data_IF_157370921586
#
_entry.id   IF_157370921586
#
_cell.length_a   1.000
_cell.length_b   1.000
_cell.length_c   1.000
_cell.angle_alpha   90.00
_cell.angle_beta   90.00
_cell.angle_gamma   90.00
#
_symmetry.space_group_name_H-M   'P 1'
#
loop_
_entity.id
_entity.type
_entity.pdbx_description
1 polymer ?
#
# COMPACT_ATOMS: atom_id res chain seq x y z
N UNK A 1 21.83 2.44 6.91
CA UNK A 1 21.85 4.03 6.76
C UNK A 1 22.50 5.04 5.56
N UNK A 2 23.46 4.12 4.98
CA UNK A 2 23.63 4.93 4.02
C UNK A 2 23.41 4.56 2.71
N UNK A 3 22.87 3.69 2.18
CA UNK A 3 22.07 3.33 1.12
C UNK A 3 21.19 4.24 0.74
N UNK A 4 20.27 4.67 1.76
CA UNK A 4 19.29 6.05 0.73
C UNK A 4 19.94 7.58 0.01
N UNK A 5 21.37 7.82 0.73
CA UNK A 5 22.03 8.82 0.64
C UNK A 5 22.73 7.96 -0.74
N UNK A 6 23.53 6.96 -0.98
CA UNK A 6 24.59 6.45 -2.19
C UNK A 6 23.34 6.56 -3.50
N UNK A 7 22.17 6.15 -2.90
CA UNK A 7 21.25 6.00 -4.43
C UNK A 7 20.60 7.30 -4.54
N UNK A 8 20.25 8.46 -3.43
CA UNK A 8 20.07 9.50 -3.90
C UNK A 8 21.26 10.12 -5.17
N UNK A 9 22.33 10.14 -4.98
CA UNK A 9 23.59 10.73 -5.21
C UNK A 9 23.76 10.37 -6.62
N UNK A 10 23.77 8.68 -6.56
CA UNK A 10 23.59 8.07 -7.83
C UNK A 10 22.45 8.42 -9.14
N UNK A 11 21.41 8.62 -8.42
CA UNK A 11 20.48 9.14 -9.10
C UNK A 11 19.79 10.61 -9.53
N UNK A 12 21.09 11.21 -8.87
CA UNK A 12 21.12 13.09 -9.02
C UNK A 12 21.97 13.27 -9.85
N UNK A 13 23.14 12.47 -9.88
CA UNK A 13 24.63 12.49 -10.36
C UNK A 13 25.03 11.82 -11.68
N UNK A 14 24.49 10.20 -11.85
CA UNK A 14 24.97 9.90 -12.53
C UNK A 14 24.05 9.73 -13.97
N UNK A 15 24.70 8.55 -14.34
CA UNK A 15 24.03 8.85 -15.77
C UNK A 15 22.60 7.71 -16.03
N UNK A 16 22.25 7.78 -17.31
CA UNK A 16 20.90 7.47 -17.32
C UNK A 16 20.98 5.79 -17.65
N UNK A 17 21.87 5.41 -17.70
CA UNK A 17 21.86 3.74 -17.94
C UNK A 17 22.54 3.05 -16.02
N UNK A 18 23.07 4.13 -15.61
CA UNK A 18 22.83 3.59 -13.79
C UNK A 18 21.00 4.20 -13.27
N UNK A 19 20.74 4.80 -13.28
CA UNK A 19 19.22 5.34 -13.18
C UNK A 19 17.89 3.99 -13.65
N UNK A 20 18.32 4.03 -14.64
CA UNK A 20 17.87 2.08 -15.33
C UNK A 20 17.94 1.43 -14.21
N UNK A 21 19.67 0.92 -14.53
CA UNK A 21 19.71 -0.06 -13.57
C UNK A 21 19.18 -0.19 -12.58
N UNK A 22 19.12 0.82 -11.26
CA UNK A 22 18.56 0.75 -10.01
C UNK A 22 16.81 0.79 -9.71
N UNK A 23 16.25 1.35 -11.17
CA UNK A 23 15.32 1.12 -11.32
C UNK A 23 14.52 -0.23 -11.37
N UNK A 24 15.29 -1.28 -12.39
CA UNK A 24 15.44 -2.36 -12.88
C UNK A 24 15.31 -3.58 -11.16
N UNK A 25 16.71 -3.24 -10.42
CA UNK A 25 16.71 -3.81 -9.75
C UNK A 25 15.44 -3.56 -8.59
N UNK A 26 15.34 -2.84 -8.18
CA UNK A 26 14.15 -2.00 -7.58
C UNK A 26 12.67 -3.24 -8.07
N UNK A 27 12.43 -3.06 -9.31
CA UNK A 27 11.51 -3.54 -9.41
C UNK A 27 11.46 -5.36 -9.58
N UNK A 28 13.02 -6.14 -9.55
CA UNK A 28 13.05 -7.23 -9.43
C UNK A 28 12.97 -7.69 -8.20
N UNK A 29 13.33 -6.52 -7.05
CA UNK A 29 13.27 -7.19 -5.81
C UNK A 29 11.57 -7.21 -5.16
N UNK A 30 11.00 -6.45 -5.82
CA UNK A 30 9.74 -5.94 -5.44
C UNK A 30 8.69 -7.29 -6.27
N UNK A 31 8.83 -7.26 -7.50
CA UNK A 31 8.11 -8.72 -7.94
C UNK A 31 8.78 -10.13 -7.91
N UNK A 32 9.70 -10.21 -7.53
CA UNK A 32 9.80 -11.41 -6.42
C UNK A 32 9.03 -11.65 -5.40
N UNK A 33 8.95 -10.63 -4.61
CA UNK A 33 8.26 -10.10 -3.37
C UNK A 33 6.40 -10.51 -3.37
N UNK A 34 6.10 -9.89 -4.69
CA UNK A 34 4.87 -10.23 -5.36
C UNK A 34 4.41 -11.11 -5.33
N UNK A 35 5.46 -11.77 -6.44
CA UNK A 35 5.09 -13.30 -7.03
C UNK A 35 5.05 -14.12 -6.47
N UNK A 36 5.96 -14.61 -5.52
CA UNK A 36 6.05 -15.35 -4.52
C UNK A 36 4.37 -15.87 -4.04
N UNK A 37 3.95 -16.94 -5.21
CA UNK A 37 2.96 -17.26 -5.02
C UNK A 37 2.06 -18.08 -3.83
N UNK A 38 0.65 -18.06 -3.22
CA UNK A 38 0.19 -18.88 -2.69
C UNK A 38 0.93 -20.62 -2.53
N UNK A 39 1.36 -20.53 -1.14
CA UNK A 39 1.64 -21.83 -0.97
C UNK A 39 2.25 -21.44 0.83
N UNK A 40 2.16 -22.18 2.28
CA UNK A 40 2.40 -22.26 3.32
C UNK A 40 3.68 -23.27 2.87
N UNK A 41 4.54 -22.74 2.82
CA UNK A 41 6.22 -22.93 2.91
C UNK A 41 7.09 -22.55 4.10
N UNK A 42 6.81 -23.58 5.14
CA UNK A 42 7.28 -24.11 6.32
C UNK A 42 8.95 -23.87 5.93
N UNK A 43 9.66 -23.32 5.11
CA UNK A 43 10.68 -23.48 4.78
C UNK A 43 11.43 -21.92 5.56
N UNK A 44 11.37 -21.84 6.90
CA UNK A 44 11.64 -20.27 7.40
C UNK A 44 12.92 -19.97 7.69
N UNK A 45 13.71 -20.63 6.78
CA UNK A 45 15.23 -20.22 6.16
C UNK A 45 15.55 -18.72 5.21
N UNK A 46 14.63 -18.97 4.03
CA UNK A 46 14.41 -17.99 3.10
C UNK A 46 13.12 -16.89 3.74
N UNK A 47 12.64 -16.51 3.50
CA UNK A 47 11.47 -15.61 4.03
C UNK A 47 11.53 -14.61 4.72
N UNK A 48 12.11 -14.75 5.50
CA UNK A 48 13.31 -13.26 6.41
C UNK A 48 13.86 -12.62 5.83
N UNK A 49 14.92 -13.03 4.33
CA UNK A 49 15.94 -12.38 3.94
C UNK A 49 15.07 -11.38 2.74
N UNK A 50 14.38 -12.26 2.13
CA UNK A 50 13.43 -11.47 1.32
C UNK A 50 12.91 -9.89 1.62
N UNK A 51 12.35 -10.59 3.37
CA UNK A 51 11.30 -9.38 3.59
C UNK A 51 12.09 -8.30 4.70
N UNK A 52 13.75 -8.51 4.55
CA UNK A 52 14.55 -7.29 4.97
C UNK A 52 15.04 -6.82 3.96
N UNK A 53 14.89 -7.33 2.70
CA UNK A 53 15.33 -7.17 1.58
C UNK A 53 14.09 -6.00 0.87
N UNK A 54 13.05 -6.42 1.34
CA UNK A 54 12.12 -5.32 1.00
C UNK A 54 11.41 -4.11 1.75
N UNK A 55 11.80 -4.55 2.93
CA UNK A 55 11.66 -3.37 3.99
C UNK A 55 12.80 -2.44 3.42
N UNK A 56 13.89 -2.31 3.45
CA UNK A 56 15.27 -2.13 2.79
C UNK A 56 14.59 -1.30 1.75
N UNK A 57 13.99 -1.97 0.71
CA UNK A 57 13.76 -1.41 -0.46
C UNK A 57 12.52 0.13 -0.46
N UNK A 58 11.58 -0.59 0.71
CA UNK A 58 10.47 0.41 1.06
C UNK A 58 11.06 1.40 2.07
N UNK A 59 12.44 1.54 2.87
CA UNK A 59 12.42 2.86 3.05
C UNK A 59 13.69 3.21 2.34
N UNK A 60 14.14 2.79 1.42
CA UNK A 60 15.22 3.51 0.70
C UNK A 60 14.14 4.35 -0.70
N UNK A 61 12.54 4.09 -0.80
CA UNK A 61 11.50 4.82 -1.47
C UNK A 61 11.10 6.04 -0.87
N UNK A 62 10.82 5.83 0.38
CA UNK A 62 10.36 6.32 1.45
C UNK A 62 11.40 7.55 1.82
N UNK A 63 12.76 7.09 1.89
CA UNK A 63 13.82 8.45 1.69
C UNK A 63 14.11 9.67 0.34
N UNK A 64 13.78 8.92 -1.01
CA UNK A 64 13.58 9.70 -2.15
C UNK A 64 12.03 10.16 -1.98
N UNK A 65 11.02 9.78 -1.74
CA UNK A 65 10.07 10.44 -1.75
C UNK A 65 9.93 11.81 -0.56
N UNK A 66 10.59 11.55 0.97
CA UNK A 66 10.21 12.59 1.40
C UNK A 66 10.96 13.87 0.81
N UNK A 67 12.63 13.10 0.19
CA UNK A 67 13.78 14.37 -0.02
C UNK A 67 12.66 15.37 -1.02
N UNK A 68 12.08 14.25 -1.86
CA UNK A 68 10.85 15.10 -3.32
C UNK A 68 10.20 16.38 -2.62
N UNK A 69 9.39 15.85 -1.56
CA UNK A 69 8.56 16.64 -0.79
C UNK A 69 9.16 17.66 -0.16
N UNK A 70 10.30 17.50 0.57
CA UNK A 70 11.14 18.52 1.04
C UNK A 70 12.15 19.65 -0.08
N UNK A 71 11.54 19.04 -1.06
CA UNK A 71 12.93 20.29 -2.27
C UNK A 71 11.22 21.01 -2.31
N UNK A 72 10.11 20.37 -3.14
CA UNK A 72 8.84 20.64 -3.70
C UNK A 72 8.40 22.22 -2.29
N UNK A 73 8.59 21.55 -1.18
CA UNK A 73 8.52 22.40 -0.10
C UNK A 73 9.34 23.40 0.08
N UNK A 74 10.83 23.49 -0.18
CA UNK A 74 11.55 24.85 -0.60
C UNK A 74 11.44 25.70 -1.40
N UNK A 75 11.12 25.11 -2.63
CA UNK A 75 11.07 25.83 -4.05
C UNK A 75 9.78 26.29 -3.51
N UNK A 76 8.41 25.72 -2.86
CA UNK A 76 7.25 27.08 -2.24
C UNK A 76 7.50 27.93 -1.51
N UNK A 77 8.21 28.03 -0.59
CA UNK A 77 8.54 28.58 0.97
C UNK A 77 9.56 29.90 -0.54
N UNK A 78 10.63 29.68 -1.11
CA UNK A 78 11.14 30.39 -2.05
C UNK A 78 10.42 31.31 -2.54
N UNK A 79 9.34 31.05 -2.91
CA UNK A 79 8.07 31.72 -3.96
C UNK A 79 7.23 32.41 -3.11
N UNK A 80 6.89 31.99 -1.76
CA UNK A 80 6.14 33.07 -1.24
C UNK A 80 6.93 33.99 -0.51
N UNK A 81 8.01 34.13 -0.15
CA UNK A 81 9.22 35.09 0.16
C UNK A 81 9.03 36.05 -0.67
N UNK A 82 8.80 35.49 -2.21
CA UNK A 82 9.39 36.73 -3.42
C UNK A 82 7.94 37.03 -3.66
N UNK A 83 6.79 36.83 -3.03
CA UNK A 83 5.32 37.38 -3.20
C UNK A 83 5.52 38.49 -1.88
N UNK A 84 5.61 38.18 -1.19
CA UNK A 84 5.92 39.34 0.24
C UNK A 84 6.63 40.42 0.01
N UNK A 85 7.28 40.55 -0.81
CA UNK A 85 8.42 41.29 -0.84
C UNK A 85 8.33 42.75 -1.41
N UNK A 86 6.83 42.47 -2.51
CA UNK A 86 6.20 43.40 -3.49
C UNK A 86 5.83 44.86 -3.08
N UNK A 87 6.10 45.14 -2.05
CA UNK A 87 5.98 46.71 -1.87
C UNK A 87 7.49 47.47 -1.16
N UNK A 88 7.46 48.40 -2.62
CA UNK A 88 8.88 49.59 -2.34
C UNK A 88 10.21 49.55 -3.01
N UNK A 89 10.56 49.82 -3.83
CA UNK A 89 11.82 50.77 -4.00
C UNK A 89 12.75 49.72 -5.03
N UNK A 90 13.48 51.11 -5.67
CA UNK A 90 14.29 50.42 -7.38
C UNK A 90 15.89 51.14 -6.84
N UNK A 91 16.41 51.07 -7.65
CA UNK A 91 17.72 49.87 -7.99
C UNK A 91 18.95 49.40 -7.29
N UNK A 92 20.22 49.18 -7.56
CA UNK A 92 21.31 48.94 -7.70
C UNK A 92 21.82 47.81 -6.99
N UNK A 93 22.38 46.97 -7.61
CA UNK A 93 23.57 46.27 -8.07
C UNK A 93 23.53 45.13 -8.60
N UNK A 94 23.98 44.87 -9.49
CA UNK A 94 24.41 43.71 -11.12
C UNK A 94 25.27 42.83 -10.56
N UNK A 95 25.53 41.80 -10.55
CA UNK A 95 26.74 40.72 -10.18
C UNK A 95 26.67 39.74 -9.95
N UNK A 96 25.32 39.20 -8.76
CA UNK A 96 25.60 38.11 -8.03
C UNK A 96 23.96 37.07 -8.35
N UNK A 97 22.88 37.73 -9.21
CA UNK A 97 21.88 36.60 -9.58
C UNK A 97 21.80 35.42 -10.70
N UNK A 98 23.13 35.16 -11.46
CA UNK A 98 23.48 34.23 -12.22
C UNK A 98 23.86 33.00 -11.65
N UNK A 99 24.34 32.82 -10.46
CA UNK A 99 24.32 31.50 -10.04
C UNK A 99 23.54 30.63 -9.52
N UNK A 100 22.26 31.32 -8.86
CA UNK A 100 21.28 31.50 -7.82
C UNK A 100 20.28 30.45 -8.89
N UNK A 101 20.21 31.10 -10.08
CA UNK A 101 19.23 30.94 -11.12
C UNK A 101 19.80 29.15 -11.94
N UNK A 102 20.92 28.98 -12.02
CA UNK A 102 22.39 27.49 -12.30
C UNK A 102 21.78 26.33 -11.17
N UNK A 103 21.58 26.66 -10.09
CA UNK A 103 21.92 25.77 -9.17
C UNK A 103 19.90 25.20 -8.55
N UNK A 104 19.78 26.32 -9.26
CA UNK A 104 18.01 26.30 -8.78
C UNK A 104 17.62 25.21 -10.28
N UNK A 105 18.01 25.63 -11.15
CA UNK A 105 17.41 24.94 -12.30
C UNK A 105 18.26 23.04 -12.75
N UNK A 106 19.29 23.15 -11.81
CA UNK A 106 19.93 21.45 -11.43
C UNK A 106 19.29 20.86 -10.83
N UNK A 107 18.81 21.65 -9.42
CA UNK A 107 17.98 21.09 -8.52
C UNK A 107 16.80 20.32 -8.69
N UNK A 108 15.86 21.36 -9.61
CA UNK A 108 14.90 20.89 -10.48
C UNK A 108 14.87 19.45 -11.74
N UNK A 109 16.01 19.50 -12.28
CA UNK A 109 16.16 18.39 -13.00
C UNK A 109 16.72 17.26 -12.27
N UNK A 110 17.54 17.46 -10.80
CA UNK A 110 17.16 15.90 -10.37
C UNK A 110 16.18 15.95 -9.78
N UNK A 111 15.42 16.76 -9.22
CA UNK A 111 13.89 16.58 -9.00
C UNK A 111 13.39 15.25 -9.74
N UNK A 112 13.92 15.82 -11.25
CA UNK A 112 12.80 15.26 -11.86
C UNK A 112 12.97 13.89 -12.31
N UNK A 113 14.57 13.40 -11.82
CA UNK A 113 14.85 12.25 -12.61
C UNK A 113 14.46 11.00 -10.76
N UNK A 114 14.21 11.73 -9.98
CA UNK A 114 14.13 10.49 -8.61
C UNK A 114 12.48 10.92 -8.70
N UNK A 115 11.97 11.75 -9.48
CA UNK A 115 10.91 11.54 -9.54
C UNK A 115 10.37 10.35 -10.43
N UNK A 116 10.46 10.40 -11.89
CA UNK A 116 11.00 9.25 -12.76
C UNK A 116 10.99 7.55 -12.52
N UNK A 117 11.84 7.78 -11.39
CA UNK A 117 12.17 7.04 -10.90
C UNK A 117 11.29 5.93 -9.99
N UNK A 118 10.67 7.27 -8.79
CA UNK A 118 9.38 6.87 -8.23
C UNK A 118 8.25 6.26 -8.98
N UNK A 119 7.64 7.22 -10.11
CA UNK A 119 6.79 6.96 -11.31
C UNK A 119 7.10 5.64 -12.15
N UNK A 120 8.24 4.92 -12.37
CA UNK A 120 8.33 4.17 -13.15
C UNK A 120 8.26 2.56 -12.34
N UNK A 121 7.77 2.78 -11.00
CA UNK A 121 7.40 1.11 -10.08
C UNK A 121 5.73 1.53 -10.13
N UNK A 122 6.01 0.16 -10.56
CA UNK A 122 3.90 0.01 -10.29
C UNK A 122 3.64 -0.30 -9.05
N UNK A 123 2.11 0.50 -8.78
CA UNK A 123 1.73 0.73 -7.61
C UNK A 123 0.96 -0.78 -7.42
N UNK A 124 0.56 -1.64 -7.99
CA UNK A 124 0.16 -2.66 -7.56
C UNK A 124 1.29 -3.72 -7.05
N UNK A 125 2.49 -3.58 -7.72
CA UNK A 125 3.50 -4.09 -7.26
C UNK A 125 3.85 -3.64 -6.08
N UNK A 126 3.92 -2.77 -5.52
CA UNK A 126 4.12 -1.85 -4.52
C UNK A 126 3.09 -2.73 -3.13
N UNK A 127 1.99 -2.60 -3.56
CA UNK A 127 0.73 -3.14 -2.69
C UNK A 127 0.87 -4.57 -2.46
N UNK A 128 1.20 -5.12 -3.49
CA UNK A 128 1.28 -6.70 -3.07
C UNK A 128 2.22 -7.27 -2.32
N UNK A 129 3.91 -6.45 -2.85
CA UNK A 129 5.08 -6.59 -1.73
C UNK A 129 5.02 -6.06 -0.42
N UNK A 130 4.32 -4.88 0.00
CA UNK A 130 3.89 -4.44 1.31
C UNK A 130 2.93 -5.44 2.16
N UNK A 131 1.50 -5.85 1.54
CA UNK A 131 1.00 -6.41 2.04
C UNK A 131 1.60 -7.93 2.34
N UNK A 132 2.53 -8.52 1.68
CA UNK A 132 3.32 -9.60 2.55
C UNK A 132 4.40 -9.26 3.29
N UNK A 133 5.05 -7.75 3.25
CA UNK A 133 5.82 -7.83 4.53
C UNK A 133 4.97 -7.28 5.61
N UNK A 134 3.72 -7.60 5.51
CA UNK A 134 3.09 -6.84 6.98
C UNK A 134 2.46 -5.59 6.86
N UNK A 135 2.84 -4.63 6.07
CA UNK A 135 2.67 -3.44 5.69
C UNK A 135 1.07 -3.03 5.01
N UNK A 136 0.22 -3.35 6.04
CA UNK A 136 -1.14 -3.21 5.27
C UNK A 136 -1.47 -2.04 5.04
N UNK A 137 -0.85 -1.21 5.73
CA UNK A 137 -1.58 0.41 6.03
C UNK A 137 -0.95 1.05 4.62
N UNK A 138 0.33 0.79 4.14
CA UNK A 138 0.80 0.78 3.22
C UNK A 138 0.56 -0.02 1.77
N UNK A 139 0.13 -0.73 1.96
CA UNK A 139 -0.44 -1.72 0.88
C UNK A 139 -1.90 -0.70 0.86
N UNK A 140 -2.41 -0.64 1.71
CA UNK A 140 -3.87 -0.14 1.06
C UNK A 140 -3.47 1.40 0.67
N UNK A 141 -2.65 2.06 1.13
CA UNK A 141 -2.16 3.33 0.23
C UNK A 141 -1.89 3.68 -1.09
N UNK A 142 -1.47 2.32 -1.44
CA UNK A 142 -0.82 2.27 -2.80
C UNK A 142 -2.33 1.68 -4.06
N UNK A 143 -2.65 0.42 -3.15
CA UNK A 143 -3.82 0.09 -4.07
C UNK A 143 -4.88 1.10 -4.06
N UNK A 144 -5.17 1.90 -3.13
CA UNK A 144 -6.20 3.32 -3.17
C UNK A 144 -5.94 4.03 -4.14
N UNK A 145 -4.79 4.33 -4.19
CA UNK A 145 -4.07 5.51 -4.79
C UNK A 145 -4.20 4.90 -6.73
N UNK A 146 -3.93 3.33 -7.14
CA UNK A 146 -4.19 2.78 -8.21
C UNK A 146 -5.57 3.14 -8.66
N UNK A 147 -6.60 2.45 -7.57
CA UNK A 147 -7.99 2.31 -7.90
C UNK A 147 -8.75 3.93 -8.16
N UNK A 148 -7.95 4.85 -7.60
CA UNK A 148 -8.57 6.19 -7.59
C UNK A 148 -8.10 6.55 -9.02
N UNK A 149 -6.97 6.44 -9.68
CA UNK A 149 -6.46 6.24 -11.42
C UNK A 149 -7.36 5.97 -11.97
N UNK A 150 -7.91 4.88 -11.68
CA UNK A 150 -8.57 3.60 -12.52
C UNK A 150 -9.98 4.19 -13.13
N UNK A 151 -10.22 4.35 -11.77
CA UNK A 151 -12.01 4.12 -11.27
C UNK A 151 -12.42 5.45 -10.72
N UNK A 152 -11.27 6.20 -10.65
CA UNK A 152 -12.09 7.62 -10.04
C UNK A 152 -12.11 7.62 -8.09
N UNK A 153 -13.11 8.74 -7.91
CA UNK A 153 -13.44 8.64 -6.24
C UNK A 153 -14.40 7.34 -5.84
N UNK A 154 -13.79 6.99 -4.39
CA UNK A 154 -14.55 6.05 -3.85
C UNK A 154 -15.65 6.35 -2.93
N UNK A 155 -15.89 7.84 -3.31
CA UNK A 155 -16.94 8.55 -2.40
C UNK A 155 -18.46 8.15 -3.16
N UNK A 156 -19.39 7.60 -2.37
CA UNK A 156 -20.87 7.28 -3.45
C UNK A 156 -21.62 8.61 -3.45
N UNK A 157 -21.03 10.23 -2.73
CA UNK A 157 -21.67 11.25 -3.11
C UNK A 157 -20.77 12.03 -4.21
N UNK A 158 -19.99 11.32 -4.61
CA UNK A 158 -18.98 11.71 -5.98
C UNK A 158 -19.69 11.84 -7.26
N UNK A 159 -19.32 12.94 -8.20
CA UNK A 159 -20.21 12.71 -9.59
C UNK A 159 -19.47 11.91 -10.55
N UNK A 160 -18.38 11.47 -9.83
CA UNK A 160 -17.70 10.51 -10.96
C UNK A 160 -17.46 8.83 -9.95
N UNK A 161 -18.35 8.20 -9.83
CA UNK A 161 -18.70 7.25 -9.64
C UNK A 161 -18.11 6.18 -10.50
N UNK A 162 -16.92 5.83 -11.14
CA UNK A 162 -16.00 4.91 -11.53
C UNK A 162 -16.69 3.58 -11.79
N UNK A 163 -16.64 2.96 -12.35
CA UNK A 163 -16.63 1.14 -12.06
C UNK A 163 -15.78 0.16 -11.40
N UNK A 164 -16.36 0.10 -10.29
CA UNK A 164 -15.05 -0.55 -9.32
C UNK A 164 -14.79 -2.23 -9.62
N UNK A 165 -13.91 -2.81 -10.79
CA UNK A 165 -13.30 -4.08 -10.56
C UNK A 165 -13.49 -5.22 -9.69
N UNK A 166 -14.09 -6.48 -9.26
CA UNK A 166 -14.19 -7.17 -8.49
C UNK A 166 -12.98 -7.64 -7.98
N UNK A 167 -11.83 -7.65 -8.94
CA UNK A 167 -10.17 -7.86 -8.17
C UNK A 167 -9.84 -6.78 -7.80
N UNK A 168 -10.19 -5.77 -7.95
CA UNK A 168 -9.37 -4.59 -7.31
C UNK A 168 -10.49 -4.39 -5.72
N UNK A 169 -11.76 -4.80 -5.78
CA UNK A 169 -12.33 -4.22 -4.47
C UNK A 169 -11.99 -6.15 -3.44
N UNK A 170 -12.17 -7.25 -3.99
CA UNK A 170 -11.31 -8.33 -3.44
C UNK A 170 -10.36 -8.31 -2.91
N UNK A 171 -9.33 -7.42 -3.55
CA UNK A 171 -8.12 -7.40 -3.15
C UNK A 171 -8.04 -6.19 -1.66
N UNK A 172 -8.57 -5.17 -2.24
CA UNK A 172 -8.59 -4.08 -1.05
C UNK A 172 -9.56 -4.83 0.34
N UNK A 173 -10.40 -5.35 0.27
CA UNK A 173 -11.34 -6.27 1.51
C UNK A 173 -10.15 -7.37 1.89
N UNK A 174 -9.45 -7.89 1.17
CA UNK A 174 -8.39 -8.59 2.21
C UNK A 174 -7.21 -7.70 2.84
N UNK A 175 -7.09 -6.71 2.37
CA UNK A 175 -6.02 -5.73 3.22
C UNK A 175 -7.06 -5.34 4.22
N UNK A 176 -8.10 -4.90 4.38
CA UNK A 176 -8.92 -4.45 5.12
C UNK A 176 -9.09 -5.51 6.25
N UNK A 177 -9.40 -6.26 5.95
CA UNK A 177 -9.39 -7.69 6.86
C UNK A 177 -8.52 -7.90 7.81
N UNK A 178 -7.10 -7.39 7.32
CA UNK A 178 -5.66 -7.85 8.08
C UNK A 178 -5.65 -6.69 8.91
N UNK A 179 -6.51 -6.05 8.70
CA UNK A 179 -6.71 -4.07 9.78
C UNK A 179 -7.43 -4.16 10.74
N UNK A 180 -8.41 -5.59 10.33
CA UNK A 180 -9.48 -5.53 11.62
C UNK A 180 -10.33 -4.09 11.34
N UNK A 181 -10.83 -3.62 10.72
CA UNK A 181 -11.75 -2.23 10.19
C UNK A 181 -12.96 -3.39 9.29
N UNK A 182 -14.25 -3.72 10.22
CA UNK A 182 -15.39 -3.95 9.70
C UNK A 182 -16.22 -3.12 8.94
N UNK A 183 -16.56 -1.89 9.78
CA UNK A 183 -16.99 -0.54 8.75
C UNK A 183 -16.50 -0.44 7.29
N UNK A 184 -14.91 -0.16 7.46
CA UNK A 184 -14.54 -0.47 5.47
C UNK A 184 -15.10 -1.79 4.88
N UNK A 185 -14.97 -2.90 5.45
CA UNK A 185 -15.56 -4.07 4.79
C UNK A 185 -16.85 -4.47 4.15
N UNK A 186 -17.74 -3.37 5.21
CA UNK A 186 -19.10 -3.18 4.74
C UNK A 186 -19.25 -2.45 3.89
N UNK A 187 -18.26 -0.91 3.74
CA UNK A 187 -18.61 -0.61 2.56
C UNK A 187 -17.87 -0.46 1.43
N UNK A 188 -16.94 -1.55 1.24
CA UNK A 188 -16.29 -2.34 0.02
C UNK A 188 -17.69 -3.13 -0.32
N UNK A 189 -17.74 -4.26 0.61
CA UNK A 189 -18.90 -5.36 -0.23
C UNK A 189 -20.04 -4.29 -0.64
N UNK A 190 -20.50 -3.39 -0.15
CA UNK A 190 -21.85 -3.07 -1.15
C UNK A 190 -21.30 -1.90 -2.27
N UNK A 191 -19.75 -1.64 -2.77
CA UNK A 191 -19.22 -1.20 -3.83
C UNK A 191 -18.96 -2.51 -5.05
N UNK A 192 -18.80 -3.46 -4.40
CA UNK A 192 -19.44 -5.18 -5.21
C UNK A 192 -20.39 -5.36 -5.79
N UNK A 193 -19.97 -5.92 -7.01
CA UNK A 193 -21.52 -6.13 -8.11
C UNK A 193 -21.83 -7.24 -7.73
N UNK A 194 -21.15 -8.40 -7.18
CA UNK A 194 -21.71 -9.50 -6.26
C UNK A 194 -20.82 -10.35 -5.39
N UNK A 195 -21.16 -9.95 -3.86
CA UNK A 195 -20.38 -10.48 -3.10
C UNK A 195 -20.37 -11.86 -2.91
N UNK A 196 -19.09 -12.77 -2.59
CA UNK A 196 -19.10 -14.15 -2.85
C UNK A 196 -19.80 -14.32 -1.18
N UNK A 197 -20.58 -15.70 -0.86
CA UNK A 197 -20.73 -15.77 0.85
C UNK A 197 -19.40 -16.26 1.46
N UNK A 198 -18.57 -16.28 1.18
CA UNK A 198 -17.12 -16.32 1.74
C UNK A 198 -16.44 -15.12 2.21
N UNK A 199 -16.94 -13.73 1.62
CA UNK A 199 -16.58 -12.54 1.75
C UNK A 199 -17.35 -11.89 2.56
N UNK A 200 -19.23 -12.34 2.76
CA UNK A 200 -19.82 -11.93 3.80
C UNK A 200 -19.24 -12.60 5.60
N UNK A 201 -19.32 -13.90 4.94
CA UNK A 201 -19.03 -14.76 6.35
C UNK A 201 -17.31 -13.90 6.86
N UNK A 202 -16.89 -13.29 6.07
CA UNK A 202 -15.63 -13.00 6.59
C UNK A 202 -15.61 -11.12 7.18
N UNK A 203 -16.90 -11.04 6.90
CA UNK A 203 -17.14 -9.73 6.74
C UNK A 203 -17.83 -9.41 8.46
N UNK A 204 -18.88 -10.72 8.19
CA UNK A 204 -19.75 -10.92 9.62
C UNK A 204 -19.14 -11.55 10.76
N UNK A 205 -17.49 -12.49 10.71
CA UNK A 205 -16.31 -12.53 11.52
C UNK A 205 -15.55 -11.46 12.16
N UNK A 206 -15.54 -10.73 11.11
CA UNK A 206 -14.57 -9.49 11.62
C UNK A 206 -15.46 -8.06 12.58
N UNK A 207 -16.77 -8.06 11.95
CA UNK A 207 -17.81 -7.50 12.71
C UNK A 207 -18.20 -7.73 14.16
N UNK A 208 -17.63 -8.98 14.94
CA UNK A 208 -18.10 -9.82 15.92
C UNK A 208 -19.59 -10.58 15.33
N UNK A 209 -20.15 -10.60 14.53
CA UNK A 209 -21.84 -11.02 14.29
C UNK A 209 -21.16 -12.69 14.43
N UNK A 210 -20.69 -13.55 15.46
CA UNK A 210 -20.42 -14.74 15.99
C UNK A 210 -21.81 -15.44 15.73
N UNK A 211 -23.31 -15.25 15.97
CA UNK A 211 -24.56 -15.49 15.75
C UNK A 211 -24.78 -16.31 14.44
N UNK A 212 -24.41 -15.55 13.40
CA UNK A 212 -24.66 -15.83 11.90
C UNK A 212 -23.34 -16.83 11.26
N UNK A 213 -22.02 -16.09 11.64
CA UNK A 213 -20.72 -16.91 11.23
C UNK A 213 -21.32 -18.08 11.79
N UNK A 214 -21.87 -18.62 12.95
CA UNK A 214 -21.90 -19.87 13.73
C UNK A 214 -23.25 -20.59 13.23
N UNK A 215 -24.17 -19.79 12.52
CA UNK A 215 -25.38 -20.46 12.00
C UNK A 215 -25.15 -20.96 10.31
N UNK A 216 -23.92 -20.31 9.71
CA UNK A 216 -23.61 -20.31 8.38
C UNK A 216 -21.99 -22.01 8.56
N UNK A 217 -21.79 -22.03 9.34
CA UNK A 217 -20.34 -23.02 9.77
C UNK A 217 -21.49 -24.40 10.47
N UNK A 218 -22.54 -24.05 11.07
CA UNK A 218 -22.85 -25.54 11.13
C UNK A 218 -23.97 -25.92 9.98
N UNK A 219 -24.80 -25.08 9.33
CA UNK A 219 -24.86 -25.46 7.81
C UNK A 219 -23.97 -26.16 6.98
N UNK A 220 -23.11 -25.20 6.88
CA UNK A 220 -21.97 -26.24 6.22
C UNK A 220 -21.06 -27.54 6.61
N UNK A 221 -21.04 -27.56 8.01
CA UNK A 221 -20.87 -28.90 8.92
C UNK A 221 -21.77 -29.76 8.65
N UNK A 222 -22.83 -29.56 8.41
CA UNK A 222 -24.32 -30.52 7.81
C UNK A 222 -24.24 -31.16 6.40
N UNK A 223 -23.50 -30.50 5.67
CA UNK A 223 -23.44 -30.83 4.32
C UNK A 223 -22.04 -31.65 4.45
N UNK A 224 -20.76 -31.07 5.04
CA UNK A 224 -19.85 -31.89 5.09
C UNK A 224 -19.19 -32.34 6.32
N UNK A 225 -19.87 -33.48 6.97
CA UNK A 225 -19.72 -33.68 8.37
C UNK A 225 -18.46 -34.33 8.99
N UNK A 226 -17.37 -34.22 7.57
CA UNK A 226 -16.52 -35.51 8.23
C UNK A 226 -15.06 -34.00 8.12
N UNK A 227 -15.26 -33.29 7.58
CA UNK A 227 -14.21 -32.21 7.37
C UNK A 227 -13.85 -31.79 8.69
N UNK A 228 -12.27 -32.06 9.21
CA UNK A 228 -11.79 -31.52 10.37
C UNK A 228 -11.88 -29.97 10.19
N UNK A 229 -11.73 -29.28 8.85
CA UNK A 229 -11.38 -27.75 8.86
C UNK A 229 -13.32 -27.45 8.96
N UNK A 230 -14.26 -27.36 8.69
CA UNK A 230 -15.19 -27.15 8.80
C UNK A 230 -15.78 -27.50 10.88
N UNK A 231 -15.43 -28.56 11.58
CA UNK A 231 -15.52 -28.44 12.94
C UNK A 231 -14.27 -27.53 13.80
N UNK A 232 -12.95 -26.78 13.08
CA UNK A 232 -12.62 -25.77 13.49
C UNK A 232 -13.23 -24.95 13.34
N UNK A 233 -13.98 -24.42 12.58
CA UNK A 233 -14.60 -23.23 12.12
C UNK A 233 -15.71 -23.17 13.17
N UNK A 234 -16.49 -24.13 13.66
CA UNK A 234 -17.35 -24.52 14.44
C UNK A 234 -17.13 -23.69 15.87
N UNK A 235 -16.15 -24.60 16.30
CA UNK A 235 -14.96 -24.51 17.64
C UNK A 235 -14.73 -23.07 17.63
N UNK A 236 -13.88 -22.62 17.03
CA UNK A 236 -13.82 -21.11 16.70
C UNK A 236 -14.77 -20.35 16.60
N UNK A 237 -16.12 -20.53 15.98
CA UNK A 237 -16.89 -19.44 16.74
C UNK A 237 -17.40 -19.51 17.94
N UNK A 238 -17.81 -21.12 18.57
CA UNK A 238 -18.06 -21.28 20.03
C UNK A 238 -17.22 -20.57 20.94
N UNK A 239 -15.62 -20.24 20.93
CA UNK A 239 -14.82 -19.92 21.52
C UNK A 239 -15.05 -18.29 21.29
N UNK A 240 -15.30 -17.84 20.43
CA UNK A 240 -15.71 -16.18 20.43
C UNK A 240 -16.49 -15.71 20.77
N UNK A 241 -18.03 -16.95 20.80
CA UNK A 241 -18.85 -16.69 21.90
C UNK A 241 -19.11 -17.07 23.26
N UNK A 242 -18.36 -17.59 23.77
CA UNK A 242 -17.66 -17.67 25.37
C UNK A 242 -18.73 -18.90 25.48
N UNK A 243 -18.86 -19.67 24.76
CA UNK A 243 -19.97 -20.73 25.10
C UNK A 243 -18.97 -22.23 25.12
N UNK A 244 -18.06 -22.37 25.86
CA UNK A 244 -16.91 -23.47 26.63
C UNK A 244 -17.33 -24.73 26.89
N UNK A 245 -18.52 -24.86 27.71
CA UNK A 245 -19.64 -25.56 28.02
C UNK A 245 -20.17 -27.10 26.22
N UNK A 246 -20.35 -25.89 25.39
CA UNK A 246 -21.06 -26.94 24.37
C UNK A 246 -19.79 -27.12 23.51
N UNK A 247 -19.08 -26.73 23.81
CA UNK A 247 -17.55 -26.52 22.67
C UNK A 247 -16.68 -27.72 23.59
N UNK A 248 -16.97 -28.13 24.90
CA UNK A 248 -16.41 -29.23 25.65
C UNK A 248 -17.41 -30.62 24.99
N UNK A 249 -18.24 -30.00 24.69
CA UNK A 249 -19.74 -31.80 24.65
C UNK A 249 -19.15 -31.77 22.92
N UNK A 250 -18.30 -31.11 22.05
CA UNK A 250 -18.62 -30.89 20.79
C UNK A 250 -17.43 -31.73 20.39
N UNK A 251 -16.18 -32.22 21.46
CA UNK A 251 -14.91 -32.66 20.98
C UNK A 251 -15.52 -34.14 21.25
#
# INVERSE_FOLDING_TARGET
YLLPYLVLDVVCHGTEAARLSISEEILSVLDAAASENSGVTINSFGVGQSEVCVQAVFTLLDNLGQWVDDMKQAVALSLSLQSSSGRQVAPKSKDQASSSTTEHDQLLVQCKYVLELLLAIPKVTLARASFRCQAYARSLMYLESHVREKSGTLNPASEKTGIFENADVSSLMGIYSCLDEPDGLSGFASLSKSLSLQDQLLIDKKSGNWAEVFTACEQALQMEPTSVQRHSDVLNCLLNMCHHQTMVTHV
#
